data_IF_394227746959
#
_entry.id   IF_394227746959
#
_cell.length_a   1.000
_cell.length_b   1.000
_cell.length_c   1.000
_cell.angle_alpha   90.00
_cell.angle_beta   90.00
_cell.angle_gamma   90.00
#
_symmetry.space_group_name_H-M   'P 1'
#
loop_
_entity.id
_entity.type
_entity.pdbx_description
1 polymer ?
#
# COMPACT_ATOMS: atom_id res chain seq x y z
N UNK A 1 2.99 -14.12 5.23
CA UNK A 1 2.24 -13.12 5.91
C UNK A 1 2.33 -12.64 7.30
N UNK A 2 2.35 -11.09 7.59
CA UNK A 2 2.81 -10.00 8.53
C UNK A 2 1.25 -9.15 9.15
N UNK A 3 1.14 -8.65 9.67
CA UNK A 3 0.35 -7.74 9.93
C UNK A 3 1.10 -6.13 10.27
N UNK A 4 0.94 -5.31 9.60
CA UNK A 4 0.95 -3.73 9.56
C UNK A 4 0.52 -3.13 9.97
N UNK A 5 0.87 -2.28 10.85
CA UNK A 5 0.60 -0.72 11.85
C UNK A 5 1.19 0.09 10.92
N UNK A 6 0.15 1.35 10.69
CA UNK A 6 0.41 2.57 10.67
C UNK A 6 -0.21 3.68 11.49
N UNK A 7 0.49 4.14 12.56
CA UNK A 7 0.54 5.12 12.99
C UNK A 7 -0.59 6.51 12.23
N UNK A 8 -1.20 7.25 13.07
CA UNK A 8 -2.34 8.09 12.68
C UNK A 8 -1.89 9.12 12.03
N UNK A 9 -2.21 9.53 10.84
CA UNK A 9 -1.75 10.62 9.51
C UNK A 9 -0.29 9.61 8.94
N UNK A 10 -0.27 8.89 9.48
CA UNK A 10 1.53 8.76 8.58
C UNK A 10 1.21 8.02 7.18
N UNK A 11 2.54 8.25 6.50
CA UNK A 11 2.24 7.93 5.11
C UNK A 11 3.64 7.31 4.30
N UNK A 12 2.90 6.29 3.91
CA UNK A 12 4.20 4.74 3.05
C UNK A 12 5.06 5.45 2.30
N UNK A 13 6.42 4.92 2.63
CA UNK A 13 7.38 5.30 1.28
C UNK A 13 6.61 4.73 -0.01
N UNK A 14 6.26 5.45 -1.13
CA UNK A 14 5.77 4.27 -2.47
C UNK A 14 6.87 3.13 -2.73
N UNK A 15 6.27 2.18 -2.78
CA UNK A 15 7.31 0.68 -3.48
C UNK A 15 6.30 0.41 -4.79
N UNK A 16 7.12 -0.62 -4.99
CA UNK A 16 6.51 -1.76 -5.92
C UNK A 16 6.77 -2.99 -6.15
N UNK A 17 6.25 -3.73 -6.15
CA UNK A 17 7.09 -5.22 -5.89
C UNK A 17 7.22 -6.00 -7.26
N UNK A 18 8.11 -6.98 -7.73
CA UNK A 18 8.47 -7.39 -8.66
C UNK A 18 8.12 -8.49 -9.20
N UNK A 19 7.43 -9.26 -8.31
CA UNK A 19 6.90 -10.72 -8.50
C UNK A 19 5.56 -10.97 -7.58
N UNK A 20 5.39 -10.80 -6.74
CA UNK A 20 4.40 -11.02 -5.89
C UNK A 20 3.37 -10.34 -6.06
N UNK A 21 1.92 -10.56 -5.88
CA UNK A 21 0.95 -10.32 -5.98
C UNK A 21 1.14 -9.64 -4.37
N UNK A 22 0.59 -8.15 -4.06
CA UNK A 22 0.30 -8.30 -1.99
C UNK A 22 -1.00 -8.43 -1.97
N UNK A 23 -1.79 -8.81 -1.29
CA UNK A 23 -3.21 -8.69 -0.53
C UNK A 23 -3.43 -8.68 0.83
N UNK A 24 -4.26 -7.41 0.92
CA UNK A 24 -4.39 -6.91 2.54
C UNK A 24 -5.93 -6.57 3.02
N UNK A 25 -5.74 -7.42 4.33
CA UNK A 25 -7.59 -7.63 4.45
C UNK A 25 -7.20 -6.34 6.04
N UNK A 26 -7.91 -5.08 5.93
CA UNK A 26 -7.90 -4.39 6.88
C UNK A 26 -8.90 -4.73 8.32
N UNK A 27 -8.11 -4.37 9.01
CA UNK A 27 -8.87 -5.19 10.84
C UNK A 27 -9.21 -4.06 11.52
N UNK A 28 -8.73 -2.82 11.17
CA UNK A 28 -8.97 -1.74 12.09
C UNK A 28 -8.31 -0.14 11.17
N UNK A 29 -9.32 0.56 11.58
CA UNK A 29 -8.62 2.39 11.08
C UNK A 29 -9.68 2.23 9.95
N UNK A 30 -9.02 3.40 9.35
CA UNK A 30 -9.38 4.12 7.76
C UNK A 30 -8.15 4.68 7.21
N UNK A 31 -8.53 4.76 5.49
CA UNK A 31 -6.88 4.91 5.36
C UNK A 31 -7.47 5.06 3.31
N UNK A 32 -6.03 5.96 2.91
CA UNK A 32 -6.14 5.79 1.70
C UNK A 32 -5.51 5.00 0.89
N UNK A 33 -5.65 4.03 0.22
CA UNK A 33 -4.78 3.54 -0.93
C UNK A 33 -4.28 3.72 -2.06
N UNK A 34 -3.63 4.24 -2.41
CA UNK A 34 -2.84 4.80 -4.01
C UNK A 34 -2.19 3.55 -4.54
N UNK A 35 -2.74 3.36 -5.84
CA UNK A 35 -1.85 2.39 -6.28
C UNK A 35 -2.32 2.26 -7.99
N UNK A 36 -1.23 2.83 -8.60
CA UNK A 36 -0.71 2.58 -9.98
C UNK A 36 -0.64 1.45 -11.01
N UNK A 37 -1.47 1.38 -11.92
CA UNK A 37 -1.33 0.13 -13.07
C UNK A 37 0.61 0.76 -13.86
N UNK A 38 1.31 -0.32 -14.49
CA UNK A 38 2.17 -0.11 -14.98
C UNK A 38 1.73 0.99 -16.50
N UNK A 39 2.57 1.44 -16.66
CA UNK A 39 2.20 2.73 -17.89
C UNK A 39 1.15 3.90 -17.80
N UNK A 40 0.22 3.46 -16.97
CA UNK A 40 -0.79 4.65 -16.52
C UNK A 40 -0.06 5.78 -15.89
N UNK A 41 -0.46 7.07 -16.73
CA UNK A 41 -0.09 8.43 -15.69
C UNK A 41 -0.42 8.28 -14.66
N UNK A 42 0.94 8.43 -13.25
CA UNK A 42 0.50 8.56 -12.13
C UNK A 42 0.11 9.89 -11.55
N UNK A 43 -0.98 10.75 -12.09
CA UNK A 43 -1.19 11.84 -11.80
C UNK A 43 -2.91 12.03 -12.27
N UNK A 44 -2.95 10.72 -12.78
CA UNK A 44 -4.46 10.54 -13.52
C UNK A 44 -5.51 9.38 -12.30
N UNK A 45 -4.28 8.82 -11.46
CA UNK A 45 -4.43 7.79 -10.47
C UNK A 45 -5.19 8.64 -9.55
N UNK A 46 -6.45 8.08 -9.09
CA UNK A 46 -6.82 8.35 -7.98
C UNK A 46 -7.36 7.56 -6.61
N UNK A 47 -6.48 7.62 -5.49
CA UNK A 47 -6.70 6.98 -4.51
C UNK A 47 -8.05 6.15 -3.71
N UNK A 48 -7.85 5.23 -3.51
CA UNK A 48 -9.56 4.55 -2.85
C UNK A 48 -9.28 4.51 -1.50
N UNK A 49 -10.25 4.78 -0.88
CA UNK A 49 -10.52 4.64 0.78
C UNK A 49 -11.07 3.55 0.71
N UNK A 50 -10.29 2.94 2.22
CA UNK A 50 -9.85 1.52 2.58
C UNK A 50 -10.74 1.71 3.65
N UNK A 51 -11.90 0.82 5.02
CA UNK A 51 -11.96 0.41 6.61
C UNK A 51 -11.48 -0.62 6.77
N UNK A 52 -11.78 -0.79 8.15
CA UNK A 52 -12.19 -2.26 8.75
C UNK A 52 -13.05 -3.43 7.91
N UNK A 53 -12.68 -4.45 7.64
CA UNK A 53 -13.08 -5.55 7.12
C UNK A 53 -12.77 -5.14 4.80
N UNK A 54 -12.58 -4.19 4.64
CA UNK A 54 -12.21 -4.19 3.25
C UNK A 54 -10.94 -5.10 3.07
N UNK A 55 -10.94 -5.31 1.89
CA UNK A 55 -9.50 -6.39 1.48
C UNK A 55 -9.15 -5.36 -0.27
N UNK A 56 -8.14 -5.63 -0.32
CA UNK A 56 -7.24 -4.92 -1.71
C UNK A 56 -6.35 -5.70 -1.89
N UNK A 57 -6.10 -5.69 -3.37
CA UNK A 57 -4.81 -6.55 -4.40
C UNK A 57 -3.96 -5.74 -5.31
N UNK A 58 -2.94 -5.79 -4.76
CA UNK A 58 -1.86 -4.96 -5.63
C UNK A 58 -1.26 -6.05 -6.37
N UNK A 59 -1.23 -6.38 -7.70
CA UNK A 59 -0.30 -6.93 -8.54
C UNK A 59 0.80 -6.39 -8.68
N UNK A 60 1.82 -7.56 -9.47
CA UNK A 60 3.15 -7.32 -9.42
C UNK A 60 3.24 -5.90 -10.53
N UNK A 61 4.58 -5.35 -10.05
CA UNK A 61 4.78 -4.37 -11.35
C UNK A 61 3.63 -2.83 -10.85
N UNK A 62 2.63 -2.79 -10.22
CA UNK A 62 1.91 -1.61 -9.46
C UNK A 62 3.06 -0.97 -8.36
N UNK A 63 2.83 0.68 -9.13
CA UNK A 63 3.53 1.27 -7.71
C UNK A 63 1.90 1.38 -6.36
N UNK A 64 3.04 1.65 -5.24
CA UNK A 64 1.34 1.76 -4.27
C UNK A 64 1.84 2.74 -3.59
N UNK A 65 1.41 3.00 -2.50
CA UNK A 65 1.23 3.93 -1.25
C UNK A 65 0.07 3.75 -0.53
N UNK A 66 0.18 4.35 0.96
CA UNK A 66 -0.70 3.99 1.86
C UNK A 66 -0.92 5.23 2.92
N UNK A 67 -1.97 5.80 3.21
CA UNK A 67 -1.92 6.60 4.18
C UNK A 67 -3.06 6.36 5.42
N UNK A 68 -2.91 6.23 6.37
CA UNK A 68 -3.61 6.51 7.58
C UNK A 68 -4.07 7.83 7.60
N UNK A 69 -5.84 7.49 8.18
CA UNK A 69 -6.55 8.95 8.60
C UNK A 69 -6.03 9.64 9.83
N UNK A 70 -6.20 10.92 9.63
CA UNK A 70 -5.21 11.80 10.82
C UNK A 70 -5.29 11.45 11.87
N UNK A 71 -7.00 10.85 12.48
CA UNK A 71 -7.07 10.73 13.85
C UNK A 71 -7.14 9.15 14.23
N UNK A 72 -6.66 8.15 13.37
CA UNK A 72 -6.88 6.51 13.48
C UNK A 72 -5.35 5.64 13.00
N UNK A 73 -4.87 4.69 13.80
CA UNK A 73 -4.24 3.99 13.17
C UNK A 73 -5.19 2.94 12.66
N UNK A 74 -4.21 2.61 11.05
CA UNK A 74 -4.32 2.08 10.10
C UNK A 74 -3.58 0.41 10.58
N UNK A 75 -4.68 -0.32 10.68
CA UNK A 75 -4.26 -1.99 10.87
C UNK A 75 -4.41 -2.62 9.67
N UNK A 76 -3.67 -3.21 8.88
CA UNK A 76 -4.29 -5.11 8.20
C UNK A 76 -3.13 -5.89 8.34
N UNK A 77 -3.73 -6.75 7.58
CA UNK A 77 -2.80 -8.11 7.63
C UNK A 77 -2.35 -8.09 6.07
N UNK A 78 -0.82 -8.50 5.61
CA UNK A 78 -0.38 -8.09 4.42
C UNK A 78 -0.05 -9.70 4.41
N UNK A 79 -0.06 -9.99 3.29
CA UNK A 79 0.06 -11.56 2.38
C UNK A 79 0.51 -11.35 1.02
N UNK A 80 1.50 -12.07 0.75
CA UNK A 80 1.95 -12.34 -0.51
C UNK A 80 1.85 -13.49 -1.35
N UNK A 81 1.84 -13.37 -2.73
CA UNK A 81 1.31 -14.67 -3.54
C UNK A 81 2.21 -14.39 -4.76
N UNK A 82 2.91 -15.00 -4.73
CA UNK A 82 3.99 -16.43 -3.78
C UNK A 82 4.51 -16.03 -2.53
N UNK A 83 5.26 -16.72 -1.63
CA UNK A 83 5.14 -15.95 -0.46
C UNK A 83 6.21 -14.99 -0.66
N UNK A 84 6.57 -14.17 0.37
CA UNK A 84 7.79 -13.43 -0.08
C UNK A 84 9.47 -14.15 -0.40
N UNK A 85 9.96 -13.44 -0.95
CA UNK A 85 11.36 -14.30 -1.63
C UNK A 85 12.42 -13.63 -0.84
N UNK A 86 11.99 -11.94 -0.30
CA UNK A 86 13.48 -11.70 -0.08
C UNK A 86 13.11 -9.93 0.03
N UNK A 87 14.29 -9.12 0.87
CA UNK A 87 14.38 -7.75 0.44
C UNK A 87 14.54 -7.19 -0.72
N UNK A 88 14.87 -7.73 -2.05
CA UNK A 88 15.56 -6.97 -3.05
C UNK A 88 13.57 -7.27 -3.44
N UNK A 89 12.93 -8.07 -3.38
CA UNK A 89 10.98 -7.43 -4.00
C UNK A 89 10.81 -6.25 -3.85
N UNK A 90 10.88 -5.46 -2.74
CA UNK A 90 10.38 -4.42 -2.82
C UNK A 90 11.22 -3.68 -2.87
N UNK A 91 10.90 -2.50 -4.28
CA UNK A 91 11.78 -1.61 -5.02
C UNK A 91 10.87 0.19 -4.57
N UNK A 92 11.82 0.96 -4.31
CA UNK A 92 11.20 2.20 -4.45
C UNK A 92 10.98 2.43 -5.40
N UNK A 93 9.74 2.89 -5.79
CA UNK A 93 8.43 3.83 -6.95
C UNK A 93 9.19 5.44 -6.64
N UNK A 94 9.12 5.30 -8.21
CA UNK A 94 9.74 7.02 -8.16
C UNK A 94 8.58 8.13 -8.26
N UNK A 95 7.29 7.60 -7.77
CA UNK A 95 6.18 8.52 -8.07
C UNK A 95 5.31 8.25 -6.78
N UNK A 96 4.57 8.99 -6.33
CA UNK A 96 3.76 9.00 -4.93
C UNK A 96 2.54 9.65 -4.94
N UNK A 97 1.15 9.18 -4.82
CA UNK A 97 -0.33 9.33 -4.70
C UNK A 97 -0.39 9.87 -3.45
N UNK A 98 -0.31 10.07 -2.67
CA UNK A 98 -0.50 10.55 -1.11
C UNK A 98 0.46 11.12 -0.37
N UNK A 99 1.26 11.90 -0.93
CA UNK A 99 2.25 13.27 -0.44
C UNK A 99 3.67 12.35 0.30
N UNK A 100 4.30 13.37 0.49
CA UNK A 100 5.54 13.15 1.49
C UNK A 100 5.56 11.83 2.23
N UNK A 101 6.53 10.99 2.00
CA UNK A 101 6.43 9.72 3.08
C UNK A 101 6.97 10.21 4.23
N UNK A 102 6.66 9.79 5.77
CA UNK A 102 6.58 9.41 7.22
C UNK A 102 7.36 8.56 7.27
N UNK A 103 6.79 7.29 6.89
CA UNK A 103 7.69 6.50 7.56
C UNK A 103 8.19 5.21 6.49
#
# INVERSE_FOLDING_TARGET
MCQVTLGPGAVSRPVRHRNVEEIWYFLEGEGLIWRCPPGVDPTSVEPVSVHSGDAIVIPPGWYFQFRSSPDSTLRFLCYTAPPWPGLEEALPAPYAGLGEPTV
#
